data_IF_908739228285
#
_entry.id   IF_908739228285
#
_cell.length_a   1.000
_cell.length_b   1.000
_cell.length_c   1.000
_cell.angle_alpha   90.00
_cell.angle_beta   90.00
_cell.angle_gamma   90.00
#
_symmetry.space_group_name_H-M   'P 1'
#
loop_
_entity.id
_entity.type
_entity.pdbx_description
1 polymer ?
#
# COMPACT_ATOMS: atom_id res chain seq x y z
N UNK A 1 -27.63 -5.56 14.72
CA UNK A 1 -26.20 -6.03 13.85
C UNK A 1 -25.23 -4.76 14.60
N UNK A 2 -23.95 -5.43 15.36
CA UNK A 2 -23.78 -4.45 15.74
C UNK A 2 -22.02 -3.73 15.49
N UNK A 3 -22.11 -3.71 13.86
CA UNK A 3 -20.87 -4.35 13.14
C UNK A 3 -19.65 -2.66 13.76
N UNK A 4 -19.85 -1.70 14.35
CA UNK A 4 -19.00 -0.71 14.88
C UNK A 4 -18.29 -1.26 15.97
N UNK A 5 -19.29 -2.53 16.43
CA UNK A 5 -18.20 -3.07 17.57
C UNK A 5 -17.63 -4.22 17.53
N UNK A 6 -16.99 -4.61 16.13
CA UNK A 6 -15.98 -5.28 15.59
C UNK A 6 -14.82 -5.13 15.56
N UNK A 7 -13.57 -4.80 16.17
CA UNK A 7 -12.43 -4.32 15.97
C UNK A 7 -11.94 -4.44 14.77
N UNK A 8 -11.60 -3.71 13.92
CA UNK A 8 -10.96 -4.31 12.38
C UNK A 8 -9.47 -4.17 12.66
N UNK A 9 -8.88 -5.30 12.11
CA UNK A 9 -7.55 -5.27 11.70
C UNK A 9 -6.61 -4.40 11.86
N UNK A 10 -7.18 -2.81 10.94
CA UNK A 10 -5.95 -2.37 11.02
C UNK A 10 -7.09 -0.56 11.53
N UNK A 11 -6.92 0.48 11.26
CA UNK A 11 -7.31 1.50 11.27
C UNK A 11 -6.14 2.34 10.41
N UNK A 12 -7.34 3.63 10.15
CA UNK A 12 -6.79 4.69 9.56
C UNK A 12 -4.72 5.15 10.15
N UNK A 13 -4.79 4.87 11.82
CA UNK A 13 -3.33 4.95 12.33
C UNK A 13 -2.72 3.99 11.87
N UNK A 14 -2.48 2.71 11.49
CA UNK A 14 -1.82 2.26 10.88
C UNK A 14 -1.15 2.29 9.40
N UNK A 15 -2.20 3.22 8.53
CA UNK A 15 -1.70 3.70 7.33
C UNK A 15 -1.07 4.92 7.50
N UNK A 16 -1.66 5.60 8.21
CA UNK A 16 -1.13 6.90 8.69
C UNK A 16 0.73 6.67 8.99
N UNK A 17 0.68 5.97 9.97
CA UNK A 17 1.97 5.40 10.31
C UNK A 17 3.23 4.65 9.41
N UNK A 18 2.22 3.66 8.71
CA UNK A 18 2.68 3.08 6.91
C UNK A 18 3.24 4.23 6.12
N UNK A 19 2.59 4.97 6.01
CA UNK A 19 3.00 6.48 4.78
C UNK A 19 4.15 6.97 5.69
N UNK A 20 4.35 7.13 6.99
CA UNK A 20 5.75 7.72 7.67
C UNK A 20 7.32 6.73 7.26
N UNK A 21 6.76 5.31 7.23
CA UNK A 21 7.83 4.59 6.98
C UNK A 21 8.01 4.61 6.02
N UNK A 22 7.55 4.57 4.64
CA UNK A 22 7.37 4.81 3.17
C UNK A 22 8.20 6.27 2.77
N UNK A 23 7.91 6.63 3.50
CA UNK A 23 8.54 8.15 3.10
C UNK A 23 9.49 8.38 2.70
N UNK A 24 9.70 8.66 1.60
CA UNK A 24 11.60 9.02 0.67
C UNK A 24 12.13 7.88 0.20
N UNK A 25 11.12 6.27 0.36
CA UNK A 25 11.71 5.07 0.11
C UNK A 25 10.81 4.30 -1.04
N UNK A 26 9.06 4.70 -0.88
CA UNK A 26 8.41 4.31 -1.89
C UNK A 26 8.37 5.51 -2.97
N UNK A 27 8.11 5.25 -4.49
CA UNK A 27 8.30 6.22 -5.39
C UNK A 27 6.51 6.86 -4.73
N UNK A 28 6.73 8.09 -5.02
CA UNK A 28 4.89 8.83 -4.81
C UNK A 28 4.26 8.92 -6.28
N UNK A 29 4.23 7.50 -6.81
CA UNK A 29 3.59 7.36 -7.94
C UNK A 29 2.54 8.18 -8.81
N UNK A 30 2.14 9.01 -9.58
CA UNK A 30 1.24 9.53 -10.53
C UNK A 30 -0.01 8.68 -9.99
N UNK A 31 -1.19 9.65 -10.48
CA UNK A 31 -2.67 9.27 -10.45
C UNK A 31 -3.20 9.66 -12.16
N UNK A 32 -3.31 8.66 -12.87
CA UNK A 32 -3.76 9.15 -14.26
C UNK A 32 -5.20 9.20 -14.12
N UNK A 33 -5.64 9.72 -15.24
CA UNK A 33 -7.08 9.74 -15.54
C UNK A 33 -7.25 8.81 -17.35
N UNK A 34 -8.09 8.56 -17.69
CA UNK A 34 -8.53 8.23 -18.98
C UNK A 34 -10.06 8.57 -19.40
N UNK A 35 -10.28 9.36 -20.55
CA UNK A 35 -11.68 9.41 -20.85
C UNK A 35 -12.10 8.55 -21.05
N UNK A 36 -11.38 7.42 -21.64
CA UNK A 36 -12.38 6.36 -22.46
C UNK A 36 -13.20 5.40 -21.17
N UNK A 37 -12.01 5.30 -19.98
CA UNK A 37 -12.37 4.80 -18.77
C UNK A 37 -13.27 4.90 -18.28
N UNK A 38 -13.53 6.67 -17.98
CA UNK A 38 -14.51 7.17 -17.57
C UNK A 38 -15.64 7.32 -18.37
N UNK A 39 -15.72 7.59 -19.82
CA UNK A 39 -16.93 6.87 -20.28
C UNK A 39 -17.70 5.45 -20.44
N UNK A 40 -17.16 4.49 -20.18
CA UNK A 40 -17.19 3.35 -20.30
C UNK A 40 -17.26 2.63 -18.79
N UNK A 41 -16.95 3.34 -18.38
CA UNK A 41 -17.70 2.99 -16.05
C UNK A 41 -18.59 3.89 -16.20
N UNK A 42 -19.07 5.14 -17.10
CA UNK A 42 -20.26 5.92 -16.47
C UNK A 42 -19.28 6.56 -14.89
N UNK A 43 -18.32 6.62 -14.61
CA UNK A 43 -18.19 7.27 -13.75
C UNK A 43 -16.25 8.19 -13.61
N UNK A 44 -15.95 8.96 -12.63
CA UNK A 44 -14.36 9.61 -12.82
C UNK A 44 -13.82 8.40 -12.02
N UNK A 45 -12.76 7.84 -12.75
CA UNK A 45 -11.75 6.34 -12.95
C UNK A 45 -10.17 6.84 -12.49
N UNK A 46 -9.60 6.99 -11.28
CA UNK A 46 -8.59 7.16 -11.36
C UNK A 46 -7.29 6.07 -11.07
N UNK A 47 -6.52 6.17 -11.75
CA UNK A 47 -5.36 4.94 -11.82
C UNK A 47 -4.17 5.58 -11.07
N UNK A 48 -3.72 4.90 -9.66
CA UNK A 48 -2.66 4.96 -9.06
C UNK A 48 -1.75 4.05 -10.06
N UNK A 49 -0.71 4.36 -10.46
CA UNK A 49 0.33 3.95 -11.67
C UNK A 49 1.18 3.14 -10.96
N UNK A 50 1.26 2.46 -9.81
CA UNK A 50 1.85 1.35 -9.37
C UNK A 50 3.03 0.70 -10.07
N UNK A 51 2.23 0.54 -11.10
CA UNK A 51 3.84 0.30 -12.42
C UNK A 51 5.44 0.69 -12.15
N UNK A 52 4.87 1.75 -11.61
CA UNK A 52 5.95 3.06 -11.73
C UNK A 52 6.63 2.67 -9.97
N UNK A 53 5.76 1.84 -9.38
CA UNK A 53 6.60 1.33 -8.03
C UNK A 53 7.61 0.81 -8.23
N UNK A 54 9.08 1.18 -7.35
CA UNK A 54 10.14 0.11 -7.02
C UNK A 54 9.60 -0.99 -7.38
N UNK A 55 10.44 -2.32 -7.85
CA UNK A 55 10.22 -3.72 -8.28
C UNK A 55 8.71 -3.67 -9.48
N UNK A 56 8.20 -2.15 -10.15
CA UNK A 56 7.38 -2.02 -10.82
C UNK A 56 6.00 -3.15 -10.10
N UNK A 57 5.81 -2.88 -9.05
CA UNK A 57 4.45 -3.33 -8.24
C UNK A 57 3.79 -2.90 -7.04
N UNK A 58 2.36 -2.52 -6.91
CA UNK A 58 2.21 -2.39 -5.70
C UNK A 58 2.88 -3.06 -4.43
N UNK A 59 3.27 -4.31 -4.47
CA UNK A 59 3.21 -5.31 -3.62
C UNK A 59 4.87 -4.31 -2.83
N UNK A 60 5.96 -3.97 -3.31
CA UNK A 60 6.70 -2.85 -2.86
C UNK A 60 6.44 -2.17 -1.11
N UNK A 61 5.03 -1.28 -1.26
CA UNK A 61 4.84 -0.81 0.17
C UNK A 61 4.37 -1.79 1.30
N UNK A 62 3.77 -2.03 1.12
CA UNK A 62 3.89 -3.69 2.12
C UNK A 62 4.66 -4.62 2.56
N UNK A 63 5.43 -4.85 1.73
CA UNK A 63 6.51 -5.59 1.62
C UNK A 63 7.96 -4.37 2.90
N UNK A 64 8.05 -3.69 2.10
CA UNK A 64 8.43 -2.43 3.10
C UNK A 64 8.00 -2.24 4.38
N UNK A 65 7.01 -1.66 4.75
CA UNK A 65 6.40 -1.70 5.83
C UNK A 65 6.51 -2.84 6.74
N UNK A 66 6.61 -3.90 6.11
CA UNK A 66 6.63 -5.20 7.45
C UNK A 66 7.67 -5.24 7.59
N UNK A 67 8.91 -4.99 6.72
CA UNK A 67 10.25 -5.57 6.95
C UNK A 67 11.11 -4.95 7.68
N UNK A 68 10.30 -3.61 7.75
CA UNK A 68 11.43 -2.26 8.78
C UNK A 68 10.71 -2.57 9.99
N UNK A 69 9.72 -3.25 10.07
CA UNK A 69 9.52 -3.35 11.44
C UNK A 69 10.44 -4.75 12.34
N UNK A 70 10.71 -5.16 11.43
CA UNK A 70 11.24 -6.35 11.94
C UNK A 70 12.19 -6.19 13.32
N UNK A 71 12.12 -7.29 14.33
CA UNK A 71 13.06 -6.88 15.59
C UNK A 71 14.49 -7.64 14.61
N UNK A 72 15.70 -6.96 15.29
CA UNK A 72 16.95 -7.70 15.28
C UNK A 72 17.01 -9.34 15.29
N UNK A 73 16.07 -10.18 16.03
CA UNK A 73 15.84 -11.64 15.59
C UNK A 73 15.44 -11.72 14.80
N UNK A 74 14.48 -11.15 14.26
CA UNK A 74 13.45 -11.57 13.24
C UNK A 74 13.89 -11.56 11.89
N UNK A 75 14.88 -10.48 11.70
CA UNK A 75 16.41 -9.81 10.23
C UNK A 75 17.19 -11.19 10.44
N UNK A 76 17.58 -11.58 11.48
CA UNK A 76 18.24 -12.61 11.30
C UNK A 76 17.80 -14.07 10.87
N UNK A 77 16.60 -14.06 11.18
CA UNK A 77 15.55 -15.40 10.57
C UNK A 77 15.37 -15.10 9.21
N UNK A 78 15.62 -14.26 8.69
CA UNK A 78 15.11 -13.48 8.06
C UNK A 78 13.75 -13.41 6.91
N UNK A 79 13.17 -13.84 6.39
CA UNK A 79 11.86 -13.61 6.03
C UNK A 79 11.56 -14.23 4.31
N UNK A 80 10.45 -15.14 4.53
CA UNK A 80 9.92 -16.10 3.33
C UNK A 80 8.92 -15.25 2.54
N UNK A 81 8.85 -15.10 1.09
CA UNK A 81 7.54 -14.67 0.60
C UNK A 81 6.99 -16.15 -0.69
N UNK A 82 5.72 -16.03 -1.39
CA UNK A 82 5.55 -16.61 -2.16
C UNK A 82 5.06 -15.77 -3.38
#
# INVERSE_FOLDING_TARGET
MLVGMTALAIDFSDVAAAAERLAGVAHRTPVLRSRTADERCGAQVFFKAEHLQRMGAFKFRGAYNALVQFSPAQRRTGALAF
#
